data_IF_228981313965
#
_entry.id   IF_228981313965
#
_cell.length_a   1.000
_cell.length_b   1.000
_cell.length_c   1.000
_cell.angle_alpha   90.00
_cell.angle_beta   90.00
_cell.angle_gamma   90.00
#
_symmetry.space_group_name_H-M   'P 1'
#
loop_
_entity.id
_entity.type
_entity.pdbx_description
1 polymer ?
#
# COMPACT_ATOMS: atom_id res chain seq x y z
N UNK A 1 12.41 6.33 -3.76
CA UNK A 1 12.37 5.50 -5.00
C UNK A 1 12.54 4.32 -4.28
N UNK A 2 11.66 3.14 -4.94
CA UNK A 2 11.60 1.33 -4.48
C UNK A 2 11.23 0.72 -5.79
N UNK A 3 12.76 0.33 -6.17
CA UNK A 3 12.55 -0.86 -7.26
C UNK A 3 12.75 -2.27 -7.24
N UNK A 4 12.26 -2.84 -8.00
CA UNK A 4 12.38 -4.89 -8.26
C UNK A 4 13.22 -4.90 -9.80
N UNK A 5 13.75 -5.70 -9.88
CA UNK A 5 14.98 -6.18 -10.69
C UNK A 5 14.82 -7.14 -10.44
N UNK A 6 14.39 -7.83 -11.71
CA UNK A 6 13.99 -9.68 -12.44
C UNK A 6 13.55 -10.46 -10.83
N UNK A 7 12.79 -9.93 -10.63
CA UNK A 7 12.07 -10.56 -9.39
C UNK A 7 11.42 -11.10 -10.16
N UNK A 8 11.72 -12.95 -9.32
CA UNK A 8 10.91 -14.20 -9.30
C UNK A 8 10.94 -14.92 -7.59
N UNK A 9 9.58 -15.26 -7.83
CA UNK A 9 8.87 -15.84 -6.35
C UNK A 9 7.82 -16.69 -6.49
N UNK A 10 7.89 -17.72 -5.57
CA UNK A 10 6.65 -19.22 -5.97
C UNK A 10 6.79 -19.79 -4.56
N UNK A 11 5.84 -20.40 -4.41
CA UNK A 11 5.00 -21.63 -3.59
C UNK A 11 5.12 -22.58 -4.42
N UNK A 12 5.62 -23.92 -3.47
CA UNK A 12 4.77 -25.19 -4.05
C UNK A 12 5.04 -25.58 -5.50
N UNK A 13 6.12 -24.99 -5.70
CA UNK A 13 6.04 -25.33 -7.56
C UNK A 13 5.77 -24.08 -7.88
N UNK A 14 4.94 -23.48 -7.78
CA UNK A 14 4.12 -22.54 -8.79
C UNK A 14 4.70 -21.33 -8.65
N UNK A 15 5.14 -20.67 -9.42
CA UNK A 15 5.37 -19.45 -10.06
C UNK A 15 4.67 -17.95 -9.90
N UNK A 16 4.28 -17.65 -8.93
CA UNK A 16 3.40 -16.61 -8.41
C UNK A 16 4.01 -15.12 -9.13
N UNK A 17 5.31 -15.09 -9.22
CA UNK A 17 6.21 -13.36 -9.37
C UNK A 17 7.28 -13.86 -10.53
N UNK A 18 6.93 -13.73 -11.75
CA UNK A 18 7.84 -14.02 -12.97
C UNK A 18 8.60 -13.07 -13.69
N UNK A 19 9.69 -13.03 -13.48
CA UNK A 19 10.86 -11.95 -13.90
C UNK A 19 10.23 -10.64 -13.79
N UNK A 20 9.56 -10.13 -12.94
CA UNK A 20 8.91 -8.64 -12.37
C UNK A 20 10.56 -7.75 -12.19
N UNK A 21 10.50 -6.57 -13.67
CA UNK A 21 11.40 -5.67 -13.32
C UNK A 21 10.81 -4.17 -13.23
N UNK A 22 10.58 -3.34 -12.36
CA UNK A 22 9.82 -1.98 -12.31
C UNK A 22 10.65 -1.05 -11.16
N UNK A 23 10.70 0.26 -11.26
CA UNK A 23 10.75 1.27 -10.47
C UNK A 23 9.51 2.33 -10.17
N UNK A 24 9.03 1.79 -9.51
CA UNK A 24 8.12 2.41 -8.17
C UNK A 24 8.48 4.19 -8.05
N UNK A 25 7.62 4.99 -8.85
CA UNK A 25 7.75 6.74 -8.53
C UNK A 25 8.17 7.31 -7.12
N UNK A 26 8.72 7.89 -6.82
CA UNK A 26 8.86 9.00 -5.66
C UNK A 26 7.50 9.30 -5.30
N UNK A 27 7.23 9.97 -6.11
CA UNK A 27 5.88 10.97 -6.41
C UNK A 27 4.06 10.56 -6.50
N UNK A 28 3.82 10.77 -5.00
CA UNK A 28 1.99 10.49 -4.70
C UNK A 28 1.78 9.04 -5.08
N UNK A 29 0.76 8.42 -5.20
CA UNK A 29 0.26 7.27 -4.87
C UNK A 29 0.04 6.74 -6.39
N UNK A 30 0.99 5.48 -6.34
CA UNK A 30 0.93 4.55 -7.34
C UNK A 30 0.16 3.24 -7.39
N UNK A 31 -0.95 2.56 -8.01
CA UNK A 31 -1.53 2.10 -7.61
C UNK A 31 -1.22 0.14 -8.45
N UNK A 32 -1.19 -0.61 -7.60
CA UNK A 32 -1.06 -2.30 -8.60
C UNK A 32 -2.50 -2.52 -8.44
N UNK A 33 -2.59 -3.07 -10.20
CA UNK A 33 -4.07 -3.19 -10.22
C UNK A 33 -3.78 -4.52 -11.28
N UNK A 34 -4.85 -5.50 -11.57
CA UNK A 34 -4.99 -6.99 -12.07
C UNK A 34 -5.81 -7.72 -11.55
N UNK A 35 -6.32 -8.98 -11.97
CA UNK A 35 -7.15 -10.10 -11.66
C UNK A 35 -6.38 -10.52 -10.30
N UNK A 36 -7.98 -11.31 -9.97
CA UNK A 36 -7.17 -12.29 -8.49
C UNK A 36 -6.20 -13.15 -8.73
N UNK A 37 -5.23 -13.30 -8.34
CA UNK A 37 -4.16 -14.27 -8.25
C UNK A 37 -3.05 -14.11 -9.43
N UNK A 38 -3.30 -12.71 -9.45
CA UNK A 38 -1.91 -12.07 -10.55
C UNK A 38 -0.66 -11.88 -9.75
N UNK A 39 -0.70 -11.88 -8.30
CA UNK A 39 0.18 -11.63 -7.17
C UNK A 39 0.95 -10.29 -6.86
N UNK A 40 -0.45 -9.43 -6.71
CA UNK A 40 -0.13 -8.50 -6.57
C UNK A 40 0.04 -7.90 -4.52
N UNK A 41 -0.17 -9.12 -3.42
CA UNK A 41 -0.28 -9.01 -2.47
C UNK A 41 1.55 -9.46 -2.58
N UNK A 42 1.83 -10.69 -2.81
CA UNK A 42 2.73 -11.18 -2.64
C UNK A 42 3.96 -10.43 -3.50
N UNK A 43 3.79 -9.27 -4.90
CA UNK A 43 4.89 -8.54 -4.99
C UNK A 43 5.38 -6.81 -3.90
N UNK A 44 3.91 -6.74 -3.34
CA UNK A 44 3.80 -5.88 -2.26
C UNK A 44 4.47 -6.61 -1.32
N UNK A 45 4.66 -7.77 -0.49
CA UNK A 45 5.19 -8.45 0.30
C UNK A 45 6.29 -8.71 0.44
N UNK A 46 6.99 -8.91 -1.33
CA UNK A 46 8.47 -8.57 -1.17
C UNK A 46 9.44 -7.22 -1.35
N UNK A 47 8.15 -6.27 -1.99
CA UNK A 47 8.66 -5.28 -1.72
C UNK A 47 8.73 -4.73 -0.28
N UNK A 48 8.14 -5.39 0.53
CA UNK A 48 8.39 -5.08 1.67
C UNK A 48 9.42 -5.77 2.83
N UNK A 49 10.07 -6.64 1.89
CA UNK A 49 11.07 -7.55 2.51
C UNK A 49 9.87 -8.13 3.52
N UNK A 50 9.11 -8.80 3.64
CA UNK A 50 8.28 -10.01 4.43
C UNK A 50 8.36 -11.03 3.64
N UNK A 51 8.92 -11.04 2.41
CA UNK A 51 9.35 -12.13 1.56
C UNK A 51 10.41 -12.47 1.33
N UNK A 52 11.13 -13.15 0.94
CA UNK A 52 12.27 -13.41 0.25
C UNK A 52 11.81 -13.99 -0.89
N UNK A 53 12.58 -13.04 -2.06
CA UNK A 53 12.36 -14.13 -3.50
C UNK A 53 13.67 -15.05 -3.69
N UNK A 54 13.01 -15.91 -4.96
CA UNK A 54 13.97 -16.71 -5.35
C UNK A 54 14.96 -16.54 -6.10
N UNK A 55 14.72 -15.46 -7.12
CA UNK A 55 15.57 -14.84 -7.59
C UNK A 55 15.01 -13.62 -8.05
N UNK A 56 16.27 -12.13 -8.40
CA UNK A 56 16.42 -11.19 -8.38
C UNK A 56 16.17 -10.47 -7.07
N UNK A 57 16.15 -8.90 -7.35
CA UNK A 57 16.29 -8.33 -6.16
C UNK A 57 15.25 -7.18 -5.40
N UNK A 58 15.28 -6.50 -4.66
CA UNK A 58 14.26 -5.39 -4.37
C UNK A 58 15.35 -4.24 -4.10
N UNK A 59 15.70 -3.49 -4.61
CA UNK A 59 16.19 -2.03 -4.11
C UNK A 59 15.64 -1.35 -3.25
N UNK A 60 16.20 -0.17 -2.38
CA UNK A 60 15.51 0.54 -1.88
C UNK A 60 16.61 1.98 -2.33
N UNK A 61 16.35 3.01 -2.64
CA UNK A 61 17.51 4.05 -2.80
C UNK A 61 18.68 3.73 -3.38
N UNK A 62 18.72 2.70 -4.52
CA UNK A 62 19.99 2.11 -4.83
C UNK A 62 20.56 1.06 -3.93
N UNK A 63 20.13 0.63 -2.76
CA UNK A 63 20.38 -0.41 -1.78
C UNK A 63 19.91 -1.68 -1.86
N UNK A 64 20.31 -2.58 -2.13
CA UNK A 64 19.35 -3.61 -1.80
C UNK A 64 18.96 -3.81 -0.68
N UNK A 65 17.25 -4.39 -0.54
CA UNK A 65 17.06 -5.04 0.71
C UNK A 65 17.59 -5.65 1.46
N UNK A 66 18.19 -6.48 0.74
CA UNK A 66 18.77 -7.99 1.82
C UNK A 66 19.94 -7.57 2.33
N UNK A 67 20.42 -6.32 2.45
CA UNK A 67 21.85 -6.08 3.16
C UNK A 67 21.22 -5.12 4.20
N UNK A 68 19.83 -4.73 4.13
CA UNK A 68 19.24 -3.85 5.33
C UNK A 68 18.96 -4.85 6.73
N UNK A 69 19.05 -4.12 8.00
CA UNK A 69 18.64 -5.10 8.48
C UNK A 69 17.20 -5.12 9.12
N UNK A 70 15.98 -5.88 9.51
CA UNK A 70 14.90 -5.48 9.41
C UNK A 70 14.26 -4.12 10.19
N UNK A 71 14.91 -3.80 11.54
CA UNK A 71 15.05 -2.48 11.57
C UNK A 71 15.05 -1.67 10.94
N UNK A 72 15.93 -1.42 10.13
CA UNK A 72 16.72 -0.23 9.44
C UNK A 72 15.47 -0.22 8.22
N UNK A 73 14.72 -1.55 7.58
CA UNK A 73 13.79 -1.62 6.66
C UNK A 73 12.49 -0.68 7.73
N UNK A 74 12.52 -1.40 8.53
CA UNK A 74 10.94 -0.67 9.26
C UNK A 74 11.19 0.51 9.73
N UNK A 75 12.40 1.18 9.47
CA UNK A 75 12.15 2.91 9.72
C UNK A 75 11.88 3.59 8.57
N UNK A 76 11.96 2.84 7.01
CA UNK A 76 12.09 3.49 6.05
C UNK A 76 10.92 3.12 5.14
N UNK A 77 10.32 1.73 5.13
CA UNK A 77 9.21 0.97 4.67
C UNK A 77 7.92 0.55 5.71
N UNK A 78 7.08 0.89 5.32
CA UNK A 78 5.99 0.93 6.30
C UNK A 78 4.94 0.18 5.51
N UNK A 79 3.98 -1.21 6.40
CA UNK A 79 2.99 -1.99 5.58
C UNK A 79 1.83 -1.52 5.89
N UNK A 80 0.82 -0.99 5.41
CA UNK A 80 -0.73 -1.76 6.25
C UNK A 80 -1.14 -2.54 5.63
N UNK A 81 -1.67 -3.97 6.41
CA UNK A 81 -2.06 -5.38 5.79
C UNK A 81 -3.52 -5.51 5.72
N UNK A 82 -4.08 -6.29 4.88
CA UNK A 82 -5.98 -6.59 4.55
C UNK A 82 -6.44 -6.73 5.71
N UNK A 83 -5.70 -7.53 6.62
CA UNK A 83 -6.20 -8.01 7.75
C UNK A 83 -5.60 -8.10 9.03
N UNK A 84 -5.30 -7.10 9.87
CA UNK A 84 -4.24 -7.03 10.91
C UNK A 84 -5.00 -7.43 11.61
N UNK A 85 -4.86 -8.88 13.04
CA UNK A 85 -6.00 -8.95 13.57
C UNK A 85 -5.00 -8.90 15.27
N UNK A 86 -5.60 -8.21 15.87
CA UNK A 86 -5.31 -8.12 17.07
C UNK A 86 -6.32 -8.54 18.47
N UNK A 87 -5.92 -8.93 19.33
CA UNK A 87 -6.83 -9.49 20.24
C UNK A 87 -6.57 -8.95 21.25
N UNK A 88 -5.50 -8.19 21.27
CA UNK A 88 -4.86 -6.92 22.51
C UNK A 88 -5.99 -5.64 22.68
N UNK A 89 -6.36 -5.55 24.55
CA UNK A 89 -7.18 -4.39 24.85
C UNK A 89 -6.19 -3.18 24.67
N UNK A 90 -6.50 -2.52 23.46
CA UNK A 90 -5.14 -1.86 23.48
C UNK A 90 -6.35 -0.03 22.89
N UNK A 91 -5.95 0.79 23.30
CA UNK A 91 -6.60 1.95 22.97
C UNK A 91 -5.69 2.43 21.59
N UNK A 92 -6.44 3.56 20.85
CA UNK A 92 -6.11 3.19 19.64
C UNK A 92 -5.08 4.23 19.66
N UNK A 93 -4.74 5.70 20.37
CA UNK A 93 -3.53 5.69 20.76
C UNK A 93 -1.93 4.86 20.84
N UNK A 94 -2.47 3.46 21.91
CA UNK A 94 -1.14 2.64 22.00
C UNK A 94 -1.22 1.80 20.89
N UNK A 95 -2.44 1.61 20.00
CA UNK A 95 -1.83 0.94 18.63
C UNK A 95 -1.11 1.80 17.86
N UNK A 96 -1.21 2.86 17.47
CA UNK A 96 -0.75 3.85 16.90
C UNK A 96 0.56 3.90 17.17
N UNK A 97 0.83 3.99 18.65
CA UNK A 97 2.69 4.29 19.56
C UNK A 97 3.09 2.86 18.98
N UNK A 98 2.25 1.55 18.35
CA UNK A 98 3.16 0.43 17.92
C UNK A 98 4.42 0.43 16.80
N UNK A 99 3.35 1.85 16.02
CA UNK A 99 4.28 2.71 14.88
C UNK A 99 6.03 3.06 14.93
N UNK A 100 5.98 3.02 16.38
CA UNK A 100 7.18 4.09 16.79
C UNK A 100 8.32 2.68 17.44
N UNK A 101 7.97 1.64 17.49
CA UNK A 101 9.14 -0.09 17.58
C UNK A 101 10.12 0.25 17.24
N UNK A 102 10.45 0.77 15.71
CA UNK A 102 11.81 0.53 15.03
C UNK A 102 12.74 1.33 15.62
N UNK A 103 12.06 2.64 16.45
CA UNK A 103 12.80 4.08 16.77
C UNK A 103 13.09 3.58 18.09
N UNK A 104 12.20 3.02 18.87
CA UNK A 104 12.79 2.94 20.74
C UNK A 104 14.36 2.46 20.64
N UNK A 105 15.12 3.03 20.85
CA UNK A 105 16.58 2.37 21.13
C UNK A 105 16.74 2.39 22.95
N UNK A 106 17.61 2.01 22.86
CA UNK A 106 17.89 1.38 24.58
C UNK A 106 18.41 2.83 25.45
N UNK A 107 17.84 4.13 25.18
CA UNK A 107 18.31 5.20 26.17
C UNK A 107 16.59 5.58 26.06
N UNK A 108 16.44 6.25 27.70
CA UNK A 108 15.34 6.85 27.55
C UNK A 108 15.58 8.37 27.45
N UNK A 109 15.19 8.87 26.37
CA UNK A 109 15.59 10.31 25.24
C UNK A 109 14.64 10.41 24.15
N UNK A 110 13.96 9.42 23.38
CA UNK A 110 13.22 9.85 22.18
C UNK A 110 11.72 9.75 22.83
N UNK A 111 11.22 9.67 23.79
CA UNK A 111 9.53 9.87 24.20
C UNK A 111 8.98 11.05 23.79
N UNK A 112 9.31 12.34 23.65
CA UNK A 112 8.90 13.21 23.28
C UNK A 112 9.05 13.11 21.84
N UNK A 113 9.61 12.82 20.81
CA UNK A 113 9.91 12.79 19.91
C UNK A 113 8.71 11.51 19.42
N UNK A 114 8.63 10.58 19.60
CA UNK A 114 8.16 9.62 19.49
C UNK A 114 6.37 10.14 19.85
N UNK A 115 5.44 11.17 20.88
CA UNK A 115 4.54 12.00 20.86
C UNK A 115 4.00 12.38 19.83
N UNK A 116 5.40 13.33 19.53
CA UNK A 116 4.96 13.94 18.37
C UNK A 116 4.50 13.35 16.86
N UNK A 117 5.43 12.19 16.42
CA UNK A 117 5.45 11.75 15.42
C UNK A 117 3.68 10.72 15.73
N UNK A 118 3.39 10.45 16.41
CA UNK A 118 1.67 9.87 16.53
C UNK A 118 0.66 10.72 16.74
N UNK A 119 0.69 12.22 17.37
CA UNK A 119 0.16 13.38 17.40
C UNK A 119 -0.54 13.32 16.12
N UNK A 120 0.63 13.82 15.44
CA UNK A 120 0.60 14.02 13.82
C UNK A 120 0.51 13.07 13.06
N UNK A 121 0.09 11.66 12.86
CA UNK A 121 -0.24 10.38 12.47
C UNK A 121 -1.28 10.35 13.06
N UNK A 122 -1.93 10.43 13.89
CA UNK A 122 -3.07 10.62 14.44
C UNK A 122 -4.46 11.60 13.37
N UNK A 123 -4.04 12.68 13.73
CA UNK A 123 -4.41 14.10 12.74
C UNK A 123 -4.33 13.99 11.27
N UNK A 124 -2.95 13.19 10.95
CA UNK A 124 -3.58 12.72 9.25
C UNK A 124 -4.24 11.91 8.86
N UNK A 125 -4.53 10.67 9.65
CA UNK A 125 -5.95 9.67 9.36
C UNK A 125 -6.83 10.30 9.96
N UNK A 126 -7.24 11.33 10.63
CA UNK A 126 -8.41 11.62 11.37
C UNK A 126 -8.96 10.97 12.37
N UNK A 127 -7.85 10.28 13.48
CA UNK A 127 -8.63 9.62 14.61
C UNK A 127 -8.43 9.83 15.89
N UNK A 128 -7.40 11.20 15.68
CA UNK A 128 -7.31 12.05 17.27
C UNK A 128 -8.13 11.74 18.13
N UNK A 129 -9.61 12.04 17.79
CA UNK A 129 -10.87 11.82 18.35
C UNK A 129 -11.08 10.32 19.13
N UNK A 130 -10.34 9.41 18.56
CA UNK A 130 -10.75 7.92 18.87
C UNK A 130 -9.37 7.62 19.90
N UNK A 131 -8.66 8.36 20.00
CA UNK A 131 -7.44 8.14 21.12
C UNK A 131 -7.84 7.49 22.39
N UNK A 132 -8.46 7.57 23.30
CA UNK A 132 -8.53 6.65 24.20
C UNK A 132 -9.99 5.31 23.95
N UNK A 133 -10.37 5.49 22.79
CA UNK A 133 -11.24 3.86 22.53
C UNK A 133 -10.88 3.17 22.41
N UNK A 134 -11.19 1.87 22.93
CA UNK A 134 -10.62 0.26 22.68
C UNK A 134 -10.49 -0.26 21.14
N UNK A 135 -9.61 -0.64 20.70
CA UNK A 135 -9.69 -1.26 19.40
C UNK A 135 -10.45 -2.24 18.72
N UNK A 136 -10.55 -2.57 20.15
CA UNK A 136 -11.64 -3.76 19.82
C UNK A 136 -13.53 -3.33 19.29
N UNK A 137 -13.62 -1.89 19.73
CA UNK A 137 -14.69 -1.40 19.44
C UNK A 137 -14.94 -0.33 18.19
N UNK A 138 -13.73 -0.43 17.34
CA UNK A 138 -13.84 0.59 15.97
C UNK A 138 -14.59 -0.16 15.09
N UNK A 139 -15.42 0.64 14.42
CA UNK A 139 -15.85 0.15 13.03
C UNK A 139 -14.54 -0.02 11.87
N UNK A 140 -14.93 -1.13 11.20
CA UNK A 140 -13.99 -1.28 10.31
C UNK A 140 -13.13 0.18 8.91
N UNK A 141 -14.17 1.00 8.72
CA UNK A 141 -13.16 2.06 8.57
C UNK A 141 -12.20 3.11 9.58
N UNK A 142 -13.07 3.19 11.09
CA UNK A 142 -11.82 3.64 12.09
C UNK A 142 -10.97 2.70 12.36
N UNK A 143 -10.71 1.40 12.36
CA UNK A 143 -9.68 0.59 11.63
C UNK A 143 -8.87 0.71 11.49
N UNK A 144 -9.25 0.71 9.66
CA UNK A 144 -8.29 1.24 8.45
C UNK A 144 -7.44 2.60 8.72
N UNK A 145 -7.99 3.85 9.60
CA UNK A 145 -7.51 4.64 9.26
C UNK A 145 -6.68 4.58 10.74
N UNK A 146 -7.00 4.02 11.66
CA UNK A 146 -5.70 3.50 12.81
C UNK A 146 -4.57 2.82 12.55
N UNK A 147 -4.83 2.20 11.26
CA UNK A 147 -3.78 1.33 10.72
C UNK A 147 -2.90 2.38 10.17
N UNK A 148 -3.59 3.16 9.50
CA UNK A 148 -2.56 4.05 8.36
C UNK A 148 -2.12 5.00 9.33
N UNK A 149 -2.50 5.49 10.66
CA UNK A 149 -2.14 6.51 11.87
C UNK A 149 -0.90 5.62 12.32
N UNK A 150 -0.50 4.58 12.48
CA UNK A 150 0.02 3.22 12.63
C UNK A 150 1.24 3.48 11.78
N UNK A 151 0.83 2.94 10.36
CA UNK A 151 2.04 3.26 9.84
C UNK A 151 2.84 4.28 8.88
N UNK A 152 1.91 5.45 9.22
CA UNK A 152 2.84 6.86 9.06
C UNK A 152 3.87 6.97 10.45
N UNK A 153 2.76 6.60 11.80
CA UNK A 153 4.31 6.68 12.84
C UNK A 153 5.04 6.57 12.82
N UNK A 154 5.43 5.50 12.01
CA UNK A 154 6.88 4.92 11.70
C UNK A 154 7.69 5.76 10.78
N UNK A 155 7.03 7.13 10.04
CA UNK A 155 7.69 8.20 9.43
C UNK A 155 8.29 7.26 8.53
N UNK A 156 7.67 6.43 7.77
CA UNK A 156 8.22 5.62 6.83
C UNK A 156 8.73 6.76 5.34
N UNK A 157 9.53 6.21 4.49
CA UNK A 157 9.60 7.21 3.45
C UNK A 157 9.05 6.37 1.84
N UNK A 158 8.61 5.00 2.19
CA UNK A 158 7.74 4.14 1.46
C UNK A 158 6.63 3.64 2.23
N UNK A 159 4.99 4.20 1.75
CA UNK A 159 4.36 3.54 2.58
C UNK A 159 3.33 2.53 1.25
N UNK A 160 3.42 1.05 1.62
CA UNK A 160 2.42 0.06 1.20
C UNK A 160 1.49 -0.59 1.64
N UNK A 161 0.23 -0.39 1.00
CA UNK A 161 -1.18 -0.54 1.61
C UNK A 161 -1.47 -1.82 0.55
N UNK A 162 -2.08 -2.80 0.60
CA UNK A 162 -2.48 -4.17 0.82
C UNK A 162 -3.88 -3.66 0.66
N UNK A 163 -4.53 -3.54 -0.42
CA UNK A 163 -6.14 -3.70 -0.16
C UNK A 163 -6.69 -3.09 1.03
N UNK A 164 -6.03 -1.87 0.87
CA UNK A 164 -6.88 -0.70 2.38
C UNK A 164 -8.17 -0.74 1.71
N UNK A 165 -9.18 0.06 1.16
CA UNK A 165 -10.33 -0.02 0.99
C UNK A 165 -11.44 -1.18 0.68
N UNK A 166 -10.74 -2.06 1.10
CA UNK A 166 -11.54 -3.84 0.72
C UNK A 166 -13.13 -3.32 2.36
N UNK A 167 -13.99 -3.61 2.17
CA UNK A 167 -14.79 -3.61 3.58
C UNK A 167 -15.37 -2.45 3.68
N UNK A 168 -15.15 -1.15 3.17
CA UNK A 168 -15.65 -0.23 3.17
C UNK A 168 -16.52 0.51 2.31
N UNK A 169 -17.30 1.47 2.83
CA UNK A 169 -18.19 1.76 1.67
C UNK A 169 -17.79 2.85 1.13
N UNK A 170 -18.40 3.15 0.36
CA UNK A 170 -17.71 4.43 -1.39
C UNK A 170 -17.72 5.71 -0.35
N UNK A 171 -18.13 5.70 0.43
CA UNK A 171 -17.83 7.12 1.18
C UNK A 171 -16.74 7.05 1.89
N UNK A 172 -16.40 6.14 2.83
CA UNK A 172 -14.92 5.68 3.42
C UNK A 172 -14.01 5.17 2.56
N UNK A 173 -14.43 4.51 1.52
CA UNK A 173 -13.11 4.74 1.04
C UNK A 173 -12.79 6.15 -0.06
N UNK A 174 -13.38 6.70 -0.50
CA UNK A 174 -12.88 7.55 -0.72
C UNK A 174 -12.33 8.74 0.11
N UNK A 175 -12.69 9.04 1.14
CA UNK A 175 -12.43 9.75 2.32
C UNK A 175 -10.84 9.72 2.48
N UNK A 176 -10.36 8.20 2.35
CA UNK A 176 -9.38 6.92 3.07
C UNK A 176 -8.65 7.17 1.53
N UNK A 177 -9.08 7.41 0.47
CA UNK A 177 -7.50 7.53 -0.70
C UNK A 177 -7.72 9.61 -1.06
N UNK A 178 -8.48 10.01 -0.66
CA UNK A 178 -8.03 11.39 -0.41
C UNK A 178 -7.31 11.55 0.32
N UNK A 179 -7.04 11.24 1.47
CA UNK A 179 -5.91 11.29 2.48
C UNK A 179 -4.93 10.69 2.25
N UNK A 180 -4.76 9.64 1.61
CA UNK A 180 -3.67 8.61 1.33
C UNK A 180 -3.00 9.57 -0.37
N UNK A 181 -4.09 10.18 -0.95
CA UNK A 181 -3.37 10.82 -2.30
C UNK A 181 -2.59 12.29 -2.04
N UNK A 182 -3.72 12.49 -1.05
CA UNK A 182 -2.40 13.97 0.03
C UNK A 182 -1.05 14.00 0.59
N UNK A 183 -0.63 12.61 0.60
CA UNK A 183 0.66 12.49 1.80
C UNK A 183 1.83 12.55 0.92
N UNK A 184 2.79 13.26 1.70
CA UNK A 184 4.02 13.18 0.73
C UNK A 184 4.85 12.35 1.25
N UNK A 185 4.68 10.94 1.05
CA UNK A 185 5.25 10.01 0.91
C UNK A 185 5.00 8.82 -0.65
N UNK A 186 5.73 8.83 -0.69
CA UNK A 186 6.17 7.35 -1.94
C UNK A 186 5.04 6.33 -1.27
N UNK A 187 4.09 6.30 -1.80
CA UNK A 187 2.95 5.37 -1.43
C UNK A 187 2.04 4.88 -2.78
N UNK A 188 2.70 2.92 -2.31
CA UNK A 188 1.89 2.11 -3.65
C UNK A 188 1.04 1.13 -2.96
N UNK A 189 -0.39 1.40 -3.70
CA UNK A 189 -1.45 0.55 -3.16
C UNK A 189 -2.04 -0.80 -4.15
N UNK A 190 -2.23 -1.49 -3.58
CA UNK A 190 -2.91 -2.99 -4.30
C UNK A 190 -3.99 -2.33 -3.93
N UNK A 191 -4.78 -2.16 -5.40
CA UNK A 191 -6.75 -2.26 -5.58
C UNK A 191 -7.36 -2.52 -6.81
N UNK A 192 -8.35 -2.81 -6.16
CA UNK A 192 -9.45 -3.64 -7.08
C UNK A 192 -9.88 -2.91 -7.51
N UNK A 193 -10.51 -2.02 -7.80
CA UNK A 193 -11.45 -0.70 -8.28
C UNK A 193 -10.77 -0.12 -9.46
N UNK A 194 -10.93 -0.26 -10.80
CA UNK A 194 -10.30 0.41 -11.66
C UNK A 194 -10.84 1.82 -11.73
N UNK A 195 -11.68 2.04 -11.66
CA UNK A 195 -12.24 3.54 -11.47
C UNK A 195 -11.66 4.17 -10.23
N UNK A 196 -11.49 3.67 -8.85
CA UNK A 196 -10.54 4.49 -8.00
C UNK A 196 -9.19 4.36 -8.36
N UNK A 197 -8.21 3.40 -8.56
CA UNK A 197 -7.34 3.54 -9.30
C UNK A 197 -6.70 4.55 -10.41
N UNK A 198 -8.17 4.76 -11.60
CA UNK A 198 -7.80 6.24 -12.33
C UNK A 198 -8.29 7.21 -11.22
N UNK A 199 -8.78 7.47 -10.30
CA UNK A 199 -9.27 8.45 -9.72
C UNK A 199 -8.32 9.33 -9.02
N UNK A 200 -7.78 8.39 -8.26
CA UNK A 200 -6.88 8.76 -6.81
C UNK A 200 -4.52 8.44 -7.27
N UNK A 201 -4.84 7.74 -8.34
CA UNK A 201 -3.36 7.58 -8.91
C UNK A 201 -3.23 8.20 -9.73
N UNK A 202 -1.43 8.76 -9.33
CA UNK A 202 -0.71 9.22 -11.08
C UNK A 202 -0.11 8.03 -11.72
N UNK A 203 0.39 6.86 -10.97
CA UNK A 203 0.31 5.83 -11.95
C UNK A 203 -0.02 4.51 -11.81
N UNK A 204 -0.19 3.67 -12.48
CA UNK A 204 -0.77 2.38 -12.40
C UNK A 204 0.19 1.41 -12.98
N UNK A 205 0.55 0.34 -12.31
CA UNK A 205 1.02 -0.79 -12.25
C UNK A 205 0.02 -2.24 -12.85
N UNK A 206 0.35 -2.62 -14.34
CA UNK A 206 -1.24 -3.63 -14.35
C UNK A 206 0.04 -5.43 -13.89
N UNK A 207 -0.59 -5.97 -13.34
CA UNK A 207 0.20 -7.22 -13.05
C UNK A 207 -1.17 -8.35 -13.71
N UNK A 208 -0.37 -9.01 -14.10
CA UNK A 208 -1.21 -10.41 -14.94
C UNK A 208 -0.58 -11.50 -15.19
N UNK A 209 -0.62 -12.74 -14.24
CA UNK A 209 0.18 -13.81 -14.33
C UNK A 209 1.81 -13.77 -13.97
N UNK A 210 1.58 -13.04 -12.55
CA UNK A 210 3.28 -12.60 -12.37
C UNK A 210 4.06 -11.74 -13.12
N UNK A 211 3.28 -11.54 -13.87
CA UNK A 211 4.14 -10.58 -14.53
C UNK A 211 3.65 -8.62 -14.77
N UNK A 212 4.44 -7.77 -14.89
CA UNK A 212 4.05 -6.78 -15.76
C UNK A 212 3.65 -6.50 -16.53
N UNK A 213 2.24 -6.44 -16.95
CA UNK A 213 1.58 -6.27 -18.58
C UNK A 213 1.77 -4.93 -19.07
N UNK A 214 1.63 -3.86 -18.06
CA UNK A 214 1.47 -2.39 -18.45
C UNK A 214 1.70 -1.52 -17.16
N UNK A 215 2.70 -0.86 -17.33
CA UNK A 215 3.10 0.64 -16.61
C UNK A 215 3.30 2.02 -16.97
N UNK A 216 2.94 2.64 -16.20
CA UNK A 216 2.90 4.18 -16.57
C UNK A 216 1.89 5.35 -15.85
N UNK A 217 1.71 6.44 -16.27
CA UNK A 217 0.61 7.14 -15.81
C UNK A 217 -0.61 6.59 -16.08
N UNK A 218 -1.82 6.59 -14.84
CA UNK A 218 -2.77 5.95 -14.93
C UNK A 218 -3.81 6.18 -16.01
N UNK A 219 -3.84 7.76 -16.76
CA UNK A 219 -4.38 8.20 -17.81
C UNK A 219 -4.22 7.68 -19.21
N UNK A 220 -3.14 7.27 -18.92
CA UNK A 220 -2.67 6.56 -20.84
C UNK A 220 -2.22 5.10 -20.53
N UNK A 221 -2.39 4.50 -19.78
CA UNK A 221 -1.86 3.19 -18.96
C UNK A 221 -3.10 2.38 -19.01
N UNK A 222 -4.18 2.96 -18.49
CA UNK A 222 -5.73 2.64 -18.34
C UNK A 222 -6.46 2.48 -19.71
N UNK A 223 -6.58 1.85 -20.72
CA UNK A 223 -7.12 1.78 -22.12
C UNK A 223 -8.31 0.59 -21.97
N UNK A 224 -9.47 0.73 -22.92
CA UNK A 224 -10.15 0.06 -22.77
C UNK A 224 -10.03 -1.77 -23.30
N UNK A 225 -8.81 -1.47 -24.32
CA UNK A 225 -8.16 -3.09 -24.48
C UNK A 225 -7.50 -3.63 -23.60
N UNK A 226 -6.42 -2.71 -22.49
CA UNK A 226 -5.65 -2.95 -21.60
C UNK A 226 -6.79 -4.20 -20.57
N UNK A 227 -8.18 -3.45 -20.32
CA UNK A 227 -9.20 -3.64 -19.31
C UNK A 227 -9.83 -4.76 -20.01
N UNK A 228 -9.87 -5.17 -21.15
CA UNK A 228 -10.80 -6.48 -22.08
C UNK A 228 -9.76 -7.58 -21.88
N UNK A 229 -8.08 -6.68 -22.09
CA UNK A 229 -7.27 -8.00 -22.07
C UNK A 229 -6.87 -8.72 -20.42
N UNK A 230 -6.51 -7.97 -19.44
CA UNK A 230 -6.32 -8.05 -18.35
C UNK A 230 -7.36 -8.64 -17.61
N UNK A 231 -8.92 -8.54 -17.76
CA UNK A 231 -9.63 -8.40 -16.79
C UNK A 231 -10.72 -9.27 -17.70
N UNK A 232 -10.66 -9.54 -18.60
CA UNK A 232 -11.88 -10.37 -19.25
C UNK A 232 -12.96 -9.64 -19.30
N UNK A 233 -13.68 -8.36 -19.70
CA UNK A 233 -14.44 -7.38 -19.90
C UNK A 233 -14.42 -6.57 -20.51
N UNK A 234 -15.99 -5.68 -20.98
CA UNK A 234 -15.76 -4.99 -22.12
C UNK A 234 -15.68 -3.59 -21.13
N UNK A 235 -14.75 -2.56 -21.53
CA UNK A 235 -14.73 -1.31 -21.19
C UNK A 235 -14.62 -0.10 -21.74
N UNK A 236 -15.28 0.62 -21.33
CA UNK A 236 -15.22 2.12 -21.74
C UNK A 236 -15.06 3.02 -20.86
N UNK A 237 -13.38 3.77 -21.25
CA UNK A 237 -12.38 4.24 -20.79
C UNK A 237 -12.90 5.67 -21.08
N UNK A 238 -13.60 6.48 -20.20
CA UNK A 238 -14.06 8.28 -20.64
C UNK A 238 -13.05 9.29 -19.59
N UNK A 239 -13.18 10.69 -20.36
CA UNK A 239 -11.97 11.16 -19.78
C UNK A 239 -13.22 12.63 -20.13
N UNK A 240 -13.84 12.89 -18.82
CA UNK A 240 -14.24 13.72 -18.19
C UNK A 240 -13.68 15.37 -17.61
N UNK A 241 -14.00 15.03 -16.14
CA UNK A 241 -13.22 16.10 -14.98
C UNK A 241 -12.24 14.65 -14.07
N UNK A 242 -12.57 13.35 -14.84
CA UNK A 242 -11.61 12.66 -14.19
C UNK A 242 -11.44 11.29 -15.02
N UNK A 243 -10.50 10.68 -15.11
CA UNK A 243 -10.54 9.52 -16.07
C UNK A 243 -11.85 8.11 -15.20
N UNK A 244 -12.98 8.20 -15.88
CA UNK A 244 -13.88 6.83 -15.33
C UNK A 244 -13.61 5.51 -16.64
N UNK A 245 -13.92 4.54 -15.56
CA UNK A 245 -14.06 2.84 -16.21
C UNK A 245 -15.14 2.18 -16.15
N UNK A 246 -15.49 2.39 -17.20
CA UNK A 246 -17.29 1.77 -16.82
C UNK A 246 -16.97 0.34 -17.88
N UNK A 247 -17.30 -0.71 -16.80
CA UNK A 247 -17.19 -2.36 -17.46
C UNK A 247 -18.87 -2.87 -17.60
N UNK A 248 -18.81 -3.91 -18.28
CA UNK A 248 -20.37 -4.95 -18.59
C UNK A 248 -19.59 -6.36 -18.50
N UNK A 249 -20.08 -7.51 -18.70
CA UNK A 249 -19.69 -8.28 -18.91
C UNK A 249 -19.82 -8.84 -20.55
N UNK A 250 -19.07 -9.46 -21.16
CA UNK A 250 -19.24 -9.66 -22.72
C UNK A 250 -20.05 -10.63 -22.48
#
# INVERSE_FOLDING_TARGET
MIGVERLTWGVGGHTIIDDVTHAFGSDGLTAIIGPNGSGKTSLLQLMAGLRRPDSGSVCFAGEALDGMSARTRARRIAVVEQHPSTELDLSVRQVVELGRIPHVGPWPGAKDRDAVAVDESMAIAEVTHLAERFWGTLSGGERQRVHLARALAQRPEVLLLDEPTNHLDLAHQLSFLETVSGLDVCTIAVLHDLDLAAAFCGEVVVLNHGKVRAAGPAETTITAELVAEVFDVRARVTRDDRLRVNWSRT
#
